data_IF_392758103089
#
_entry.id   IF_392758103089
#
_cell.length_a   1.000
_cell.length_b   1.000
_cell.length_c   1.000
_cell.angle_alpha   90.00
_cell.angle_beta   90.00
_cell.angle_gamma   90.00
#
_symmetry.space_group_name_H-M   'P 1'
#
loop_
_entity.id
_entity.type
_entity.pdbx_description
1 polymer ?
#
# COMPACT_ATOMS: atom_id res chain seq x y z
N UNK A 1 -10.28 -1.17 -4.36
CA UNK A 1 -9.73 -0.45 -3.19
C UNK A 1 -10.79 0.08 -2.00
N UNK A 2 -11.80 0.34 -2.83
CA UNK A 2 -12.79 1.40 -1.79
C UNK A 2 -13.47 0.21 -0.88
N UNK A 3 -13.74 -0.93 -1.85
CA UNK A 3 -14.58 -2.09 -1.13
C UNK A 3 -13.82 -2.67 -0.12
N UNK A 4 -12.66 -3.13 -0.37
CA UNK A 4 -11.42 -3.41 0.89
C UNK A 4 -11.03 -2.71 1.84
N UNK A 5 -11.26 -1.34 1.48
CA UNK A 5 -11.01 -0.22 3.09
C UNK A 5 -12.29 -0.05 3.48
N UNK A 6 -13.22 -0.63 3.46
CA UNK A 6 -14.47 -0.37 4.12
C UNK A 6 -14.88 -1.38 4.66
N UNK A 7 -14.35 -2.71 3.99
CA UNK A 7 -14.62 -4.12 5.29
C UNK A 7 -14.01 -4.10 5.91
N UNK A 8 -11.89 -3.69 6.00
CA UNK A 8 -11.18 -4.23 7.26
C UNK A 8 -11.55 -3.18 7.88
N UNK A 9 -11.74 -1.66 7.89
CA UNK A 9 -12.16 -1.00 8.86
C UNK A 9 -13.53 -0.75 9.79
N UNK A 10 -14.34 -1.61 9.41
CA UNK A 10 -15.37 -1.90 9.82
C UNK A 10 -15.74 -3.02 10.42
N UNK A 11 -15.30 -4.25 9.77
CA UNK A 11 -15.50 -5.61 10.07
C UNK A 11 -14.81 -6.54 11.03
N UNK A 12 -13.39 -6.12 11.07
CA UNK A 12 -11.86 -6.56 12.06
C UNK A 12 -11.90 -5.80 13.21
N UNK A 13 -12.57 -4.43 13.59
CA UNK A 13 -12.43 -3.60 14.61
C UNK A 13 -13.69 -4.27 15.65
N UNK A 14 -15.21 -3.86 14.48
CA UNK A 14 -16.52 -4.63 15.28
C UNK A 14 -16.41 -5.76 16.16
N UNK A 15 -15.66 -6.88 14.90
CA UNK A 15 -15.76 -8.36 15.60
C UNK A 15 -14.72 -8.52 16.82
N UNK A 16 -13.75 -7.82 16.72
CA UNK A 16 -12.46 -8.22 18.08
C UNK A 16 -13.03 -7.01 19.21
N UNK A 17 -13.58 -5.83 19.47
CA UNK A 17 -14.51 -4.89 20.44
C UNK A 17 -16.04 -5.89 20.95
N UNK A 18 -16.10 -6.75 19.74
CA UNK A 18 -17.15 -7.99 20.35
C UNK A 18 -16.88 -8.53 21.37
N UNK A 19 -15.59 -9.55 21.28
CA UNK A 19 -15.34 -10.38 21.99
C UNK A 19 -14.25 -9.79 23.37
N UNK A 20 -14.13 -8.41 23.37
CA UNK A 20 -13.29 -7.69 24.40
C UNK A 20 -14.05 -8.10 25.31
N UNK A 21 -15.20 -7.33 25.66
CA UNK A 21 -16.19 -7.12 26.71
C UNK A 21 -17.98 -6.54 27.16
N UNK A 22 -18.22 -8.30 26.78
CA UNK A 22 -19.64 -7.94 27.65
C UNK A 22 -19.79 -7.69 29.08
N UNK A 23 -18.33 -7.83 29.39
CA UNK A 23 -17.88 -8.11 31.27
C UNK A 23 -17.84 -6.39 31.59
N UNK A 24 -16.95 -5.43 31.11
CA UNK A 24 -16.98 -3.98 31.56
C UNK A 24 -18.24 -3.51 31.20
N UNK A 25 -19.22 -3.77 29.76
CA UNK A 25 -20.34 -3.45 29.83
C UNK A 25 -21.70 -3.65 31.08
N UNK A 26 -21.07 -4.74 31.25
CA UNK A 26 -21.85 -5.43 32.67
C UNK A 26 -21.59 -4.84 34.36
N UNK A 27 -20.31 -4.34 34.33
CA UNK A 27 -19.34 -3.95 34.82
C UNK A 27 -20.06 -2.12 35.47
N UNK A 28 -19.88 -1.41 34.24
CA UNK A 28 -20.63 -0.40 34.35
C UNK A 28 -21.90 -0.23 35.03
N UNK A 29 -22.84 -1.30 33.67
CA UNK A 29 -23.87 -1.49 34.09
C UNK A 29 -24.61 -1.71 35.80
N UNK A 30 -23.58 -2.16 36.41
CA UNK A 30 -23.24 -2.67 37.95
C UNK A 30 -23.15 -1.07 38.90
N UNK A 31 -22.45 -0.99 38.36
CA UNK A 31 -22.15 0.66 39.17
C UNK A 31 -22.96 1.12 39.10
N UNK A 32 -23.74 1.34 38.08
CA UNK A 32 -25.03 2.17 37.85
C UNK A 32 -25.54 1.70 38.99
N UNK A 33 -26.49 0.61 39.27
CA UNK A 33 -27.06 0.47 40.10
C UNK A 33 -27.01 0.46 41.77
N UNK A 34 -26.12 0.74 41.97
CA UNK A 34 -25.55 0.67 43.87
C UNK A 34 -25.04 1.93 43.96
N UNK A 35 -25.67 3.08 43.70
CA UNK A 35 -25.85 4.49 44.41
C UNK A 35 -26.84 5.26 43.92
N UNK A 36 -27.67 6.09 44.73
CA UNK A 36 -28.74 7.60 44.61
C UNK A 36 -27.79 8.01 42.96
N UNK A 37 -28.95 8.19 42.04
CA UNK A 37 -28.38 8.57 40.77
C UNK A 37 -28.87 9.95 40.33
N UNK A 38 -27.45 10.57 40.53
CA UNK A 38 -27.59 11.92 39.77
C UNK A 38 -27.56 11.74 38.21
N UNK A 39 -27.97 12.80 37.56
CA UNK A 39 -28.28 13.05 36.20
C UNK A 39 -26.76 13.11 35.72
N UNK A 40 -26.09 13.35 36.09
CA UNK A 40 -24.71 12.93 35.55
C UNK A 40 -24.08 11.46 35.39
N UNK A 41 -24.21 10.53 36.42
CA UNK A 41 -24.05 9.39 35.75
C UNK A 41 -25.00 8.65 35.04
N UNK A 42 -26.24 8.66 34.81
CA UNK A 42 -27.13 8.16 33.50
C UNK A 42 -26.72 9.00 32.35
N UNK A 43 -26.28 10.13 32.06
CA UNK A 43 -25.68 10.42 31.48
C UNK A 43 -24.57 10.26 30.02
N UNK A 44 -23.67 9.68 30.83
CA UNK A 44 -22.23 8.65 31.11
C UNK A 44 -22.27 7.31 31.04
N UNK A 45 -23.87 6.58 30.48
CA UNK A 45 -24.47 5.39 30.64
C UNK A 45 -24.60 5.51 29.29
N UNK A 46 -25.44 5.99 28.73
CA UNK A 46 -26.23 6.68 27.66
C UNK A 46 -24.77 7.09 26.25
N UNK A 47 -24.11 7.56 26.90
CA UNK A 47 -22.74 8.30 25.80
C UNK A 47 -21.91 7.02 25.97
N UNK A 48 -21.48 5.77 26.67
CA UNK A 48 -20.86 4.67 26.60
C UNK A 48 -21.60 3.89 25.86
N UNK A 49 -22.73 3.64 26.05
CA UNK A 49 -23.55 2.75 25.19
C UNK A 49 -23.46 3.21 23.83
N UNK A 50 -23.61 4.16 23.67
CA UNK A 50 -24.32 4.64 21.97
C UNK A 50 -22.65 5.17 21.84
N UNK A 51 -21.20 5.28 22.34
CA UNK A 51 -19.95 5.31 21.60
C UNK A 51 -19.02 3.88 21.47
N UNK A 52 -19.94 2.79 22.18
CA UNK A 52 -19.45 1.60 21.99
C UNK A 52 -20.14 0.84 21.17
N UNK A 53 -21.62 0.87 20.92
CA UNK A 53 -22.27 0.80 19.20
C UNK A 53 -21.58 1.22 18.63
N UNK A 54 -21.04 2.56 18.25
CA UNK A 54 -20.28 3.14 17.03
C UNK A 54 -18.63 3.00 17.20
N UNK A 55 -17.90 2.09 17.60
CA UNK A 55 -16.80 1.68 17.78
C UNK A 55 -16.05 2.21 17.52
N UNK A 56 -16.05 3.55 18.54
CA UNK A 56 -15.23 4.96 18.54
C UNK A 56 -14.11 4.84 19.18
N UNK A 57 -13.44 3.83 19.62
CA UNK A 57 -12.30 3.77 20.53
C UNK A 57 -11.66 4.51 21.50
N UNK A 58 -11.23 5.83 20.91
CA UNK A 58 -10.64 7.26 21.48
C UNK A 58 -11.60 7.52 22.08
N UNK A 59 -12.52 7.58 21.80
CA UNK A 59 -13.72 8.46 23.34
C UNK A 59 -14.42 7.17 23.94
N UNK A 60 -14.70 5.87 23.99
CA UNK A 60 -14.60 4.64 24.37
C UNK A 60 -13.64 5.07 25.73
N UNK A 61 -12.15 5.70 25.42
CA UNK A 61 -11.08 5.45 26.75
C UNK A 61 -11.07 6.61 27.34
N UNK A 62 -11.60 8.06 26.76
CA UNK A 62 -12.38 9.05 27.65
C UNK A 62 -13.88 8.85 28.63
N UNK A 63 -14.43 8.38 28.09
CA UNK A 63 -15.39 7.65 28.63
C UNK A 63 -15.14 7.22 30.41
N UNK A 64 -14.59 5.86 29.88
CA UNK A 64 -13.29 5.61 31.11
C UNK A 64 -12.94 6.33 32.20
N UNK A 65 -12.27 6.87 31.77
CA UNK A 65 -11.52 7.90 32.33
C UNK A 65 -12.43 8.59 32.97
N UNK A 66 -13.69 9.48 32.60
CA UNK A 66 -14.37 9.95 33.43
C UNK A 66 -15.33 8.88 34.77
N UNK A 67 -15.47 7.97 34.25
CA UNK A 67 -16.22 6.33 34.87
C UNK A 67 -15.28 6.77 36.40
N UNK A 68 -13.88 6.26 36.08
CA UNK A 68 -12.78 6.23 37.07
C UNK A 68 -12.71 7.51 37.95
N UNK A 69 -12.67 9.07 37.75
CA UNK A 69 -12.77 9.74 38.23
C UNK A 69 -14.16 9.84 39.41
N UNK A 70 -15.03 9.52 38.39
CA UNK A 70 -16.32 9.45 39.61
C UNK A 70 -16.24 8.35 40.56
N UNK A 71 -15.99 7.33 39.98
CA UNK A 71 -15.98 6.22 41.25
C UNK A 71 -15.08 6.35 42.63
N UNK A 72 -13.81 7.05 41.98
CA UNK A 72 -12.93 7.14 43.13
C UNK A 72 -12.98 8.06 43.86
N UNK A 73 -13.75 9.46 43.51
CA UNK A 73 -15.11 9.93 44.82
C UNK A 73 -15.56 9.89 45.38
N UNK A 74 -16.31 8.76 45.07
CA UNK A 74 -17.31 8.24 45.67
C UNK A 74 -16.43 7.22 46.56
N UNK A 75 -15.78 6.23 46.48
CA UNK A 75 -14.49 5.63 47.39
C UNK A 75 -14.09 6.37 48.54
N UNK A 76 -13.81 7.95 48.07
CA UNK A 76 -12.84 8.09 49.15
C UNK A 76 -14.06 9.10 49.80
N UNK A 77 -15.31 9.36 49.73
CA UNK A 77 -16.27 9.98 50.52
C UNK A 77 -16.54 9.14 51.33
N UNK A 78 -17.03 7.64 50.80
CA UNK A 78 -17.27 6.31 51.76
C UNK A 78 -15.98 6.22 52.31
N UNK A 79 -14.87 6.46 52.30
CA UNK A 79 -13.90 6.71 53.52
C UNK A 79 -13.39 7.29 54.57
N UNK A 80 -14.22 8.71 54.14
CA UNK A 80 -14.31 9.63 54.85
C UNK A 80 -15.06 9.65 56.08
N UNK A 81 -16.45 8.76 55.52
CA UNK A 81 -17.53 8.65 56.55
C UNK A 81 -17.40 7.45 57.22
N UNK A 82 -16.79 6.51 56.78
CA UNK A 82 -16.04 5.49 57.48
C UNK A 82 -15.13 5.72 58.91
N UNK A 83 -14.31 6.93 58.26
CA UNK A 83 -13.32 7.44 59.81
C UNK A 83 -14.39 8.28 60.43
N UNK A 84 -15.60 8.53 60.46
CA UNK A 84 -16.59 9.53 61.48
C UNK A 84 -16.94 8.42 62.02
N UNK A 85 -17.39 7.56 61.59
CA UNK A 85 -18.14 6.55 62.65
C UNK A 85 -17.61 5.64 63.08
N UNK A 86 -15.99 5.62 62.58
CA UNK A 86 -15.18 4.73 63.61
C UNK A 86 -15.19 5.48 64.61
N UNK A 87 -15.01 6.98 64.63
CA UNK A 87 -14.80 7.74 65.84
C UNK A 87 -15.72 7.75 66.69
N UNK A 88 -17.05 7.77 66.15
CA UNK A 88 -18.77 7.57 66.98
C UNK A 88 -18.63 6.20 67.52
N UNK A 89 -18.25 5.25 67.30
CA UNK A 89 -17.89 4.14 67.56
C UNK A 89 -17.30 4.01 68.86
N UNK A 90 -15.59 4.28 68.96
CA UNK A 90 -15.19 4.60 69.72
C UNK A 90 -15.14 5.33 71.15
N UNK A 91 -16.07 6.58 70.91
CA UNK A 91 -16.92 7.48 71.44
C UNK A 91 -17.95 7.09 72.31
N UNK A 92 -19.08 5.86 71.56
CA UNK A 92 -20.31 5.54 72.28
C UNK A 92 -19.28 4.35 73.01
N UNK A 93 -18.38 3.56 72.92
CA UNK A 93 -17.48 2.93 73.40
C UNK A 93 -17.08 3.22 75.09
N UNK A 94 -16.55 4.50 74.78
CA UNK A 94 -16.32 4.82 76.46
C UNK A 94 -17.30 5.48 77.14
N UNK A 95 -18.52 6.05 76.59
CA UNK A 95 -19.56 6.54 77.11
C UNK A 95 -20.26 5.04 78.05
N UNK A 96 -20.39 4.12 76.83
CA UNK A 96 -20.75 2.73 77.47
C UNK A 96 -20.36 2.38 79.03
N UNK A 97 -18.82 2.73 78.61
CA UNK A 97 -18.01 1.59 80.50
C UNK A 97 -18.24 2.95 81.61
N UNK A 98 -18.62 4.06 81.26
CA UNK A 98 -19.12 5.18 82.65
C UNK A 98 -20.69 4.37 82.94
N UNK A 99 -20.86 4.91 84.84
CA UNK A 99 -21.94 4.23 85.46
C UNK A 99 -23.02 4.78 84.66
N UNK A 100 -23.77 5.14 83.49
CA UNK A 100 -24.96 5.15 83.22
C UNK A 100 -26.08 3.90 83.68
N UNK A 101 -27.14 4.19 84.24
CA UNK A 101 -28.33 3.41 84.50
C UNK A 101 -29.42 3.51 84.12
N UNK A 102 -30.59 2.27 83.64
CA UNK A 102 -31.56 2.56 83.27
C UNK A 102 -31.62 2.90 81.63
N UNK A 103 -32.79 3.76 81.47
CA UNK A 103 -32.78 4.07 79.65
C UNK A 103 -31.45 4.65 79.20
N UNK A 104 -31.40 5.46 79.71
CA UNK A 104 -29.79 6.04 79.26
C UNK A 104 -28.93 5.36 78.31
N UNK A 105 -28.96 3.69 79.49
CA UNK A 105 -27.87 3.03 78.57
C UNK A 105 -28.55 2.09 77.55
N UNK A 106 -29.63 2.16 77.65
CA UNK A 106 -30.66 0.98 76.48
C UNK A 106 -30.64 2.21 75.38
N UNK A 107 -30.29 3.32 75.36
CA UNK A 107 -30.30 4.47 73.89
C UNK A 107 -28.78 4.09 73.73
N UNK A 108 -28.04 4.11 74.46
CA UNK A 108 -26.54 4.42 74.32
C UNK A 108 -25.99 2.69 73.46
N UNK A 109 -26.60 1.78 73.77
CA UNK A 109 -26.95 0.46 73.36
C UNK A 109 -27.04 0.46 71.94
N UNK A 110 -28.59 1.01 71.60
CA UNK A 110 -29.49 0.99 70.38
C UNK A 110 -28.43 1.70 69.56
N UNK A 111 -27.73 2.82 69.87
CA UNK A 111 -27.11 3.73 68.70
C UNK A 111 -25.85 2.98 68.10
N UNK A 112 -25.31 2.50 69.32
CA UNK A 112 -24.07 1.27 69.01
C UNK A 112 -24.55 0.50 68.54
N UNK A 113 -25.44 -0.36 68.32
CA UNK A 113 -25.69 -1.50 67.27
C UNK A 113 -25.83 -0.57 65.62
N UNK A 114 -26.92 0.57 66.15
CA UNK A 114 -26.51 1.41 64.75
C UNK A 114 -25.67 1.37 64.03
N UNK A 115 -24.60 2.36 64.45
CA UNK A 115 -23.50 2.89 63.89
C UNK A 115 -22.90 1.30 63.77
N UNK A 116 -22.68 -0.07 63.85
CA UNK A 116 -22.32 -0.87 63.63
C UNK A 116 -22.37 -1.63 62.68
N UNK A 117 -24.22 -1.97 62.26
CA UNK A 117 -24.18 -1.65 61.02
C UNK A 117 -24.81 -1.05 60.23
N UNK A 118 -24.35 0.71 60.11
CA UNK A 118 -24.03 1.39 58.98
C UNK A 118 -22.62 1.20 58.77
N UNK A 119 -21.29 0.78 59.33
CA UNK A 119 -19.97 0.59 59.10
C UNK A 119 -20.36 -0.51 58.38
N UNK A 120 -20.71 -1.47 58.72
CA UNK A 120 -20.57 -2.78 58.05
C UNK A 120 -21.16 -2.86 56.75
N UNK A 121 -22.23 -2.21 56.73
CA UNK A 121 -22.84 -1.65 55.36
C UNK A 121 -21.98 -0.77 54.42
N UNK A 122 -21.42 -0.04 55.16
CA UNK A 122 -20.47 1.54 53.88
C UNK A 122 -19.16 0.50 53.36
N UNK A 123 -18.80 -0.08 54.51
CA UNK A 123 -17.74 -1.22 54.31
C UNK A 123 -17.19 -1.82 53.04
N UNK A 124 -18.68 -2.51 53.46
CA UNK A 124 -19.33 -3.69 51.79
C UNK A 124 -19.09 -2.68 50.27
N UNK A 125 -19.88 -1.72 50.78
CA UNK A 125 -19.69 -0.40 49.38
C UNK A 125 -18.46 -0.04 48.89
N UNK A 126 -17.75 0.06 50.27
CA UNK A 126 -16.47 0.67 49.72
C UNK A 126 -15.54 -0.36 49.03
N UNK A 127 -15.53 -1.42 49.54
CA UNK A 127 -14.97 -2.48 48.93
C UNK A 127 -15.17 -2.70 47.32
N UNK A 128 -16.47 -2.90 47.31
CA UNK A 128 -17.31 -2.84 46.14
C UNK A 128 -16.84 -2.05 45.04
N UNK A 129 -16.57 -0.61 45.47
CA UNK A 129 -16.15 0.16 44.67
C UNK A 129 -14.56 0.39 44.33
N UNK A 130 -13.86 0.11 45.29
CA UNK A 130 -12.15 -0.36 45.13
C UNK A 130 -12.02 -1.18 43.98
N UNK A 131 -12.77 -2.78 44.43
CA UNK A 131 -12.65 -3.24 42.96
C UNK A 131 -12.88 -3.09 41.73
N UNK A 132 -13.88 -2.25 41.78
CA UNK A 132 -14.18 -1.97 40.37
C UNK A 132 -13.46 -0.76 39.93
N UNK A 133 -12.29 0.20 40.86
CA UNK A 133 -11.49 0.98 40.92
C UNK A 133 -10.29 -0.09 39.78
N UNK A 134 -10.35 -1.03 40.30
CA UNK A 134 -8.95 -1.63 39.48
C UNK A 134 -9.29 -2.29 38.25
N UNK A 135 -10.79 -3.21 38.10
CA UNK A 135 -11.19 -3.29 36.97
C UNK A 135 -11.28 -2.43 35.89
N UNK A 136 -11.79 -1.34 36.13
CA UNK A 136 -11.48 -0.23 34.97
C UNK A 136 -10.25 0.29 35.00
N UNK A 137 -9.32 0.41 35.72
CA UNK A 137 -7.66 0.52 35.29
C UNK A 137 -7.13 -0.49 34.55
N UNK A 138 -7.61 -1.86 34.58
CA UNK A 138 -7.15 -2.95 33.70
C UNK A 138 -7.52 -3.06 32.37
N UNK A 139 -8.98 -2.16 32.28
CA UNK A 139 -9.61 -1.98 31.22
C UNK A 139 -9.36 -0.73 30.03
N UNK A 140 -8.56 0.13 30.77
CA UNK A 140 -8.27 1.33 30.10
C UNK A 140 -6.59 1.00 29.75
N UNK A 141 -6.16 0.10 30.12
CA UNK A 141 -4.41 0.03 29.81
C UNK A 141 -4.76 -0.76 28.18
N UNK A 142 -5.33 -2.04 28.68
CA UNK A 142 -5.56 -2.68 26.96
C UNK A 142 -6.47 -2.04 26.16
N UNK A 143 -7.45 -1.09 25.95
CA UNK A 143 -7.62 -0.01 24.99
C UNK A 143 -6.80 1.16 24.86
N UNK A 144 -5.85 1.46 25.69
CA UNK A 144 -4.62 1.83 25.47
C UNK A 144 -3.41 1.19 24.49
N UNK A 145 -3.25 0.21 24.83
CA UNK A 145 -2.13 -1.07 24.26
C UNK A 145 -2.56 -1.06 23.01
N UNK A 146 -4.04 -1.22 22.55
CA UNK A 146 -4.84 -1.80 21.29
C UNK A 146 -4.61 -0.47 20.55
N UNK A 147 -5.03 0.99 21.12
CA UNK A 147 -4.31 2.22 20.08
C UNK A 147 -2.82 2.32 19.57
N UNK A 148 -2.38 2.18 20.55
CA UNK A 148 -1.24 2.55 20.27
C UNK A 148 -0.52 1.18 19.07
N UNK A 149 -1.18 -0.16 19.17
CA UNK A 149 -0.87 -1.06 17.91
C UNK A 149 -1.76 -0.49 16.43
N UNK A 150 -2.66 -0.12 16.69
CA UNK A 150 -3.75 0.60 15.65
C UNK A 150 -3.12 1.78 14.77
N UNK A 151 -2.16 2.56 16.11
CA UNK A 151 -1.28 3.86 15.17
C UNK A 151 -0.44 3.38 14.47
N UNK A 152 0.42 2.39 15.04
CA UNK A 152 1.54 1.96 14.50
C UNK A 152 1.32 0.85 12.93
N UNK A 153 0.17 0.26 13.10
CA UNK A 153 -0.37 0.04 11.36
C UNK A 153 -0.57 0.89 10.61
N UNK A 154 -1.17 1.84 10.99
CA UNK A 154 -1.88 3.43 10.21
C UNK A 154 -0.63 3.63 9.87
N UNK A 155 0.73 3.86 10.37
CA UNK A 155 1.51 4.47 9.50
C UNK A 155 2.60 3.62 9.16
N UNK A 156 2.44 2.70 9.14
CA UNK A 156 2.90 1.10 8.08
C UNK A 156 2.18 1.41 6.90
N UNK A 157 0.90 1.25 6.91
CA UNK A 157 0.47 1.60 5.60
C UNK A 157 -0.12 2.71 5.11
N UNK A 158 0.55 4.19 5.51
CA UNK A 158 0.62 5.26 5.09
C UNK A 158 2.02 5.52 4.36
N UNK A 159 2.95 4.87 4.85
CA UNK A 159 4.31 4.33 4.04
C UNK A 159 3.97 4.04 3.04
N UNK A 160 3.60 2.67 2.98
CA UNK A 160 3.60 1.97 1.99
C UNK A 160 2.70 2.62 0.69
N UNK A 161 1.59 3.63 0.99
CA UNK A 161 0.93 4.09 -0.04
C UNK A 161 1.62 5.31 -0.65
N UNK A 162 2.90 6.11 0.05
CA UNK A 162 3.38 6.67 -0.43
C UNK A 162 4.66 6.26 -1.07
N UNK A 163 5.70 5.17 -0.62
CA UNK A 163 5.99 4.49 -1.91
C UNK A 163 5.45 3.85 -3.20
N UNK A 164 3.90 2.95 -2.83
CA UNK A 164 3.41 3.01 -3.90
C UNK A 164 2.98 4.36 -4.83
N UNK A 165 2.55 5.41 -4.56
CA UNK A 165 2.16 6.55 -5.08
C UNK A 165 3.70 6.74 -5.74
N UNK A 166 4.47 7.08 -5.40
CA UNK A 166 5.65 7.38 -5.93
C UNK A 166 6.60 6.58 -7.25
N UNK A 167 6.12 5.41 -6.57
CA UNK A 167 6.47 4.37 -7.75
C UNK A 167 5.44 4.36 -9.09
N UNK A 168 4.12 4.31 -9.20
CA UNK A 168 2.76 4.71 -9.90
C UNK A 168 3.74 6.29 -10.86
N UNK A 169 3.88 6.91 -10.02
CA UNK A 169 4.20 8.57 -10.75
C UNK A 169 5.92 7.87 -11.31
N UNK A 170 6.58 7.72 -11.17
CA UNK A 170 7.74 6.91 -11.93
C UNK A 170 7.07 6.03 -13.01
N UNK A 171 6.20 5.08 -12.95
CA UNK A 171 5.42 4.07 -13.67
C UNK A 171 4.90 4.98 -14.61
N UNK A 172 4.50 6.37 -14.68
CA UNK A 172 3.50 7.41 -15.29
C UNK A 172 4.93 7.55 -16.61
N UNK A 173 5.81 7.29 -16.81
CA UNK A 173 6.85 6.96 -17.97
C UNK A 173 6.12 6.29 -19.30
N UNK A 174 4.76 5.66 -19.33
CA UNK A 174 3.81 4.96 -20.36
C UNK A 174 3.49 6.58 -20.81
N UNK A 175 4.02 6.73 -21.93
CA UNK A 175 3.78 8.07 -22.63
C UNK A 175 3.36 7.16 -23.95
N UNK A 176 1.71 7.42 -23.91
CA UNK A 176 0.50 6.92 -24.73
C UNK A 176 1.21 8.49 -25.95
N UNK A 177 1.79 8.36 -27.05
CA UNK A 177 2.49 8.91 -28.21
C UNK A 177 1.52 9.28 -29.07
N UNK A 178 0.67 9.95 -29.58
CA UNK A 178 -0.24 10.12 -31.05
C UNK A 178 0.87 10.56 -31.92
N UNK A 179 0.51 9.88 -33.12
CA UNK A 179 1.42 10.43 -34.48
C UNK A 179 1.43 11.71 -34.77
N UNK A 180 0.54 12.49 -34.00
CA UNK A 180 0.82 14.03 -34.26
C UNK A 180 2.05 14.71 -33.46
N UNK A 181 1.81 13.89 -32.17
CA UNK A 181 3.35 13.70 -31.56
C UNK A 181 4.66 13.93 -31.83
N UNK A 182 4.74 12.67 -33.02
CA UNK A 182 5.84 11.99 -33.19
C UNK A 182 6.24 12.96 -34.41
N UNK A 183 5.30 13.40 -35.48
CA UNK A 183 5.42 13.92 -36.44
C UNK A 183 5.81 15.36 -36.03
N UNK A 184 5.30 16.31 -34.84
CA UNK A 184 5.67 17.14 -34.46
C UNK A 184 7.18 17.31 -34.01
N UNK A 185 7.46 16.05 -32.93
CA UNK A 185 9.01 16.01 -32.33
C UNK A 185 9.70 15.89 -33.52
N UNK A 186 9.50 15.19 -34.86
CA UNK A 186 10.39 14.83 -35.85
C UNK A 186 10.87 16.24 -37.18
N UNK A 187 9.83 17.42 -36.65
CA UNK A 187 10.00 18.15 -37.31
C UNK A 187 10.92 19.32 -36.42
N UNK A 188 10.57 19.43 -35.30
CA UNK A 188 11.29 20.17 -34.65
C UNK A 188 12.54 19.22 -34.45
N UNK A 189 13.07 18.28 -34.55
CA UNK A 189 14.50 18.18 -35.16
C UNK A 189 14.83 18.34 -36.31
N UNK A 190 13.95 18.56 -37.59
CA UNK A 190 14.19 18.43 -39.06
C UNK A 190 14.59 17.44 -39.43
N UNK A 191 14.07 16.51 -38.84
CA UNK A 191 14.51 14.88 -39.52
C UNK A 191 12.91 14.51 -40.15
N UNK A 192 11.91 15.15 -40.57
CA UNK A 192 10.91 14.54 -40.84
C UNK A 192 11.27 14.91 -42.87
N UNK A 193 11.88 13.67 -42.96
CA UNK A 193 12.62 13.10 -44.63
C UNK A 193 11.33 12.46 -45.35
N UNK A 194 11.66 12.73 -46.44
CA UNK A 194 10.79 11.91 -47.39
C UNK A 194 10.64 10.37 -47.03
N UNK A 195 11.83 9.66 -47.16
CA UNK A 195 12.36 8.19 -45.86
C UNK A 195 11.55 8.20 -44.63
N UNK A 196 11.89 9.07 -43.66
CA UNK A 196 10.93 9.20 -42.26
C UNK A 196 9.41 8.87 -42.87
N UNK A 197 8.88 9.62 -43.52
CA UNK A 197 7.53 9.72 -44.26
C UNK A 197 6.82 8.30 -44.58
N UNK A 198 7.86 7.56 -45.76
CA UNK A 198 7.54 6.51 -46.01
C UNK A 198 7.73 5.65 -44.96
N UNK A 199 8.58 5.80 -43.78
CA UNK A 199 8.75 4.59 -42.94
C UNK A 199 7.56 4.86 -41.82
N UNK A 200 7.41 5.97 -41.83
CA UNK A 200 5.98 6.49 -40.71
C UNK A 200 4.56 5.56 -41.58
N UNK A 201 4.79 5.83 -42.82
CA UNK A 201 3.60 5.20 -43.23
C UNK A 201 3.56 3.88 -43.38
N UNK A 202 5.01 3.06 -43.45
CA UNK A 202 4.72 1.64 -43.57
C UNK A 202 4.54 0.99 -42.53
N UNK A 203 4.99 1.84 -41.22
CA UNK A 203 4.90 1.17 -39.86
C UNK A 203 3.30 1.32 -39.61
N UNK A 204 2.55 1.95 -40.06
CA UNK A 204 0.95 2.55 -39.86
C UNK A 204 0.27 0.85 -40.91
N UNK A 205 0.70 0.85 -42.07
CA UNK A 205 0.21 0.22 -42.43
C UNK A 205 0.53 -1.56 -42.11
N UNK A 206 1.69 -2.07 -41.67
CA UNK A 206 2.28 -2.74 -41.15
C UNK A 206 1.57 -3.38 -39.45
N UNK A 207 0.73 -2.32 -38.80
CA UNK A 207 1.08 -2.55 -37.54
C UNK A 207 -0.73 -1.68 -37.14
N UNK A 208 -1.60 -1.93 -38.31
CA UNK A 208 -2.79 -1.38 -38.67
C UNK A 208 -3.69 -2.47 -37.45
N UNK A 209 -4.49 -1.90 -36.53
CA UNK A 209 -5.06 -2.53 -35.69
C UNK A 209 -4.51 -3.59 -34.97
N UNK A 210 -3.44 -3.42 -34.93
CA UNK A 210 -2.20 -4.30 -33.97
C UNK A 210 -2.46 -4.06 -32.45
N UNK A 211 -2.72 -4.69 -31.61
CA UNK A 211 -2.67 -4.46 -30.33
C UNK A 211 -1.64 -4.89 -29.38
N UNK A 212 -1.34 -4.39 -28.41
CA UNK A 212 -0.57 -4.90 -27.39
C UNK A 212 -1.18 -5.98 -26.55
N UNK A 213 -0.42 -6.90 -25.70
CA UNK A 213 -0.90 -7.82 -24.88
C UNK A 213 -2.40 -6.91 -24.08
N UNK A 214 -1.93 -6.06 -23.50
CA UNK A 214 -3.01 -5.04 -23.15
C UNK A 214 -4.24 -4.30 -23.35
N UNK A 215 -4.04 -4.58 -24.82
CA UNK A 215 -5.20 -4.13 -25.55
C UNK A 215 -5.08 -2.49 -25.99
N UNK A 216 -3.60 -2.28 -25.73
CA UNK A 216 -3.36 -0.68 -26.35
C UNK A 216 -2.96 -0.99 -27.47
N UNK A 217 -3.24 0.48 -28.20
CA UNK A 217 -2.58 0.51 -29.75
C UNK A 217 -1.35 0.63 -29.94
N UNK A 218 -0.88 -0.41 -30.69
CA UNK A 218 0.55 -0.85 -31.05
C UNK A 218 1.16 -0.10 -31.37
N UNK A 219 0.79 1.25 -32.46
CA UNK A 219 1.61 2.42 -32.66
C UNK A 219 2.13 3.25 -31.65
N UNK A 220 1.14 3.67 -31.23
CA UNK A 220 1.05 4.83 -30.28
C UNK A 220 1.92 4.22 -28.92
N UNK A 221 1.65 3.50 -28.11
CA UNK A 221 2.30 2.93 -27.24
C UNK A 221 3.67 2.16 -27.66
N UNK A 222 3.72 1.51 -28.45
CA UNK A 222 5.21 0.85 -28.82
C UNK A 222 6.07 1.60 -29.76
N UNK A 223 5.38 1.80 -30.88
CA UNK A 223 6.52 1.88 -31.82
C UNK A 223 6.58 3.59 -31.91
N UNK A 224 5.57 4.10 -31.73
CA UNK A 224 6.40 5.74 -31.38
C UNK A 224 6.57 6.22 -29.98
N UNK A 225 6.91 5.29 -28.95
CA UNK A 225 7.04 5.20 -27.91
C UNK A 225 8.34 5.13 -27.89
N UNK A 226 9.01 3.97 -28.63
CA UNK A 226 10.41 3.53 -29.20
C UNK A 226 11.29 4.62 -29.77
N UNK A 227 10.47 5.53 -30.89
CA UNK A 227 10.95 6.58 -31.27
C UNK A 227 11.56 7.55 -30.60
N UNK A 228 10.19 8.01 -29.70
CA UNK A 228 10.51 8.92 -28.73
C UNK A 228 11.79 8.88 -27.63
N UNK A 229 12.01 7.54 -27.38
CA UNK A 229 13.18 7.13 -26.46
C UNK A 229 14.45 7.02 -27.41
N UNK A 230 14.54 7.05 -28.85
CA UNK A 230 15.51 7.43 -29.15
C UNK A 230 15.62 8.62 -29.00
N UNK A 231 14.53 9.33 -29.42
CA UNK A 231 14.95 10.91 -29.42
C UNK A 231 15.23 11.57 -28.24
N UNK A 232 14.92 11.42 -27.13
CA UNK A 232 15.56 11.56 -25.80
C UNK A 232 16.81 11.02 -25.97
N UNK A 233 17.39 10.00 -26.05
CA UNK A 233 18.61 9.20 -25.49
C UNK A 233 19.69 10.44 -26.51
N UNK A 234 19.10 10.92 -27.93
CA UNK A 234 20.08 11.76 -28.68
C UNK A 234 20.41 12.99 -27.94
N UNK A 235 19.25 13.56 -27.59
CA UNK A 235 18.69 14.76 -26.90
C UNK A 235 19.98 14.94 -25.43
N UNK A 236 19.86 13.52 -24.58
CA UNK A 236 21.27 13.50 -23.81
C UNK A 236 22.55 13.06 -23.99
N UNK A 237 22.72 13.05 -25.40
CA UNK A 237 24.19 12.80 -25.74
C UNK A 237 24.39 14.27 -26.52
N UNK A 238 23.39 15.08 -26.58
CA UNK A 238 23.77 16.28 -27.23
C UNK A 238 23.99 16.07 -28.60
N UNK A 239 23.68 14.71 -29.56
CA UNK A 239 23.61 14.52 -30.59
C UNK A 239 22.58 14.41 -31.27
N UNK A 240 22.28 15.11 -32.95
CA UNK A 240 20.82 15.00 -33.49
C UNK A 240 20.47 13.61 -34.08
N UNK A 241 19.53 13.01 -33.96
CA UNK A 241 19.10 11.53 -34.30
C UNK A 241 19.44 11.88 -35.86
N UNK A 242 19.91 10.35 -36.55
CA UNK A 242 19.68 10.34 -37.82
C UNK A 242 18.99 9.99 -38.53
N UNK A 243 18.53 9.86 -39.49
CA UNK A 243 17.41 9.49 -40.69
C UNK A 243 17.92 8.13 -40.34
N UNK A 244 18.65 7.31 -40.68
CA UNK A 244 18.53 5.70 -40.90
C UNK A 244 18.28 5.36 -39.33
N UNK A 245 18.18 6.17 -37.88
CA UNK A 245 18.26 5.61 -36.99
C UNK A 245 16.67 6.16 -36.36
N UNK A 246 16.28 6.96 -37.13
CA UNK A 246 14.81 7.06 -37.17
C UNK A 246 13.77 5.95 -37.69
N UNK A 247 14.24 5.82 -39.16
CA UNK A 247 13.83 5.27 -39.65
C UNK A 247 13.36 3.23 -39.37
N UNK A 248 15.02 2.86 -38.78
CA UNK A 248 15.30 1.66 -37.96
C UNK A 248 14.20 1.68 -37.25
N UNK A 249 13.91 3.02 -35.82
CA UNK A 249 12.92 2.75 -35.38
C UNK A 249 11.56 2.59 -35.11
N UNK A 250 11.43 3.30 -36.72
CA UNK A 250 10.25 3.17 -36.70
C UNK A 250 9.56 1.71 -37.48
N UNK A 251 10.79 1.16 -38.13
CA UNK A 251 10.38 0.23 -38.84
C UNK A 251 10.98 -1.25 -37.78
N UNK A 252 11.34 -1.26 -37.01
CA UNK A 252 11.75 -2.23 -35.80
C UNK A 252 11.34 -3.77 -35.98
N UNK A 253 9.68 -3.52 -36.03
CA UNK A 253 9.44 -5.21 -35.52
C UNK A 253 8.38 -5.18 -37.13
N UNK A 254 8.54 -4.20 -38.00
CA UNK A 254 7.84 -4.51 -39.69
C UNK A 254 8.16 -5.78 -40.16
N UNK A 255 9.67 -6.19 -40.34
CA UNK A 255 10.03 -7.23 -40.73
C UNK A 255 9.70 -8.53 -40.08
N UNK A 256 9.29 -8.56 -38.59
CA UNK A 256 8.81 -9.68 -37.90
C UNK A 256 7.38 -9.86 -37.93
N UNK A 257 6.63 -9.15 -37.70
CA UNK A 257 4.79 -8.59 -37.85
C UNK A 257 4.28 -8.89 -39.05
N UNK A 258 5.07 -7.78 -40.48
CA UNK A 258 4.58 -8.19 -41.22
C UNK A 258 4.82 -8.82 -42.35
N UNK A 259 4.14 -9.67 -42.55
CA UNK A 259 4.65 -11.29 -43.99
C UNK A 259 4.53 -10.70 -44.88
N UNK A 260 4.22 -9.57 -45.27
CA UNK A 260 3.97 -9.03 -47.06
C UNK A 260 5.53 -8.23 -47.26
N UNK A 261 5.78 -8.04 -46.36
CA UNK A 261 7.78 -7.06 -46.61
C UNK A 261 8.55 -8.16 -46.41
N UNK A 262 9.37 -8.30 -48.04
CA UNK A 262 10.16 -9.42 -47.88
C UNK A 262 11.70 -8.23 -47.96
N UNK A 263 12.73 -8.89 -48.07
CA UNK A 263 13.94 -8.11 -48.03
C UNK A 263 14.41 -7.47 -49.10
N UNK A 264 13.80 -8.14 -50.63
CA UNK A 264 13.93 -7.17 -51.52
C UNK A 264 12.77 -5.93 -51.85
N UNK A 265 11.75 -5.94 -51.30
CA UNK A 265 10.94 -4.75 -51.15
C UNK A 265 11.12 -3.98 -49.94
N UNK A 266 11.97 -4.71 -49.16
CA UNK A 266 12.57 -3.67 -48.13
C UNK A 266 13.48 -2.72 -48.63
N UNK A 267 14.08 -3.51 -49.07
CA UNK A 267 15.76 -2.55 -49.63
C UNK A 267 15.10 -1.88 -50.75
N UNK A 268 14.30 -2.19 -51.25
CA UNK A 268 14.07 -1.10 -52.65
C UNK A 268 13.24 0.38 -52.15
N UNK A 269 12.27 0.07 -50.90
CA UNK A 269 11.74 1.28 -50.56
C UNK A 269 12.73 1.92 -49.66
N UNK A 270 13.50 1.44 -48.99
CA UNK A 270 14.15 1.92 -47.47
C UNK A 270 15.56 2.11 -48.07
N UNK A 271 16.24 0.84 -48.48
CA UNK A 271 17.70 1.40 -48.73
C UNK A 271 18.38 0.15 -48.26
N UNK A 272 19.50 -0.45 -48.34
CA UNK A 272 19.85 -1.69 -47.54
C UNK A 272 20.61 -1.13 -46.23
N UNK A 273 20.89 0.19 -46.28
CA UNK A 273 21.66 0.61 -44.82
C UNK A 273 20.58 0.70 -43.53
N UNK A 274 19.22 0.85 -43.99
CA UNK A 274 18.06 0.57 -43.52
C UNK A 274 17.52 -0.30 -42.99
N UNK A 275 17.93 -1.29 -43.75
CA UNK A 275 17.51 -2.89 -43.86
C UNK A 275 18.63 -3.34 -43.08
N UNK A 276 20.10 -2.95 -43.25
CA UNK A 276 20.94 -3.77 -42.04
C UNK A 276 20.83 -2.96 -40.68
N UNK A 277 20.21 -2.02 -40.01
CA UNK A 277 19.57 -1.62 -39.18
C UNK A 277 18.95 -2.84 -38.32
N UNK A 278 17.06 -3.30 -39.52
CA UNK A 278 16.78 -3.69 -38.63
C UNK A 278 16.20 -4.70 -38.97
N UNK A 279 17.02 -5.60 -39.76
CA UNK A 279 16.71 -7.12 -40.30
C UNK A 279 17.47 -8.24 -39.13
N UNK A 280 18.65 -7.27 -38.07
CA UNK A 280 18.93 -8.29 -36.90
C UNK A 280 18.28 -8.19 -35.81
N UNK A 281 17.28 -7.17 -35.90
CA UNK A 281 16.25 -7.10 -34.78
C UNK A 281 15.16 -8.07 -34.96
N UNK A 282 14.97 -8.77 -35.58
CA UNK A 282 13.71 -9.48 -35.87
C UNK A 282 14.72 -10.87 -34.90
N UNK A 283 13.47 -11.47 -34.35
CA UNK A 283 13.97 -12.31 -33.28
C UNK A 283 13.93 -14.01 -34.03
N UNK A 284 14.76 -14.76 -33.79
CA UNK A 284 14.83 -15.91 -34.57
C UNK A 284 13.74 -17.02 -33.62
N UNK A 285 13.33 -18.43 -34.63
CA UNK A 285 11.99 -18.48 -34.16
C UNK A 285 12.76 -19.51 -33.15
N UNK A 286 12.07 -19.43 -31.90
CA UNK A 286 12.76 -20.06 -30.59
C UNK A 286 12.76 -21.80 -30.85
N UNK A 287 11.79 -22.50 -31.25
CA UNK A 287 11.15 -23.75 -31.80
C UNK A 287 12.47 -24.19 -32.61
N UNK A 288 13.27 -23.35 -33.17
CA UNK A 288 14.34 -24.50 -33.80
C UNK A 288 15.70 -24.32 -33.00
N UNK A 289 15.49 -23.53 -31.77
CA UNK A 289 16.99 -24.28 -31.10
C UNK A 289 16.82 -25.33 -30.13
N UNK A 290 17.59 -26.01 -29.35
CA UNK A 290 17.80 -27.26 -28.44
C UNK A 290 17.28 -26.55 -27.07
N UNK A 291 16.94 -27.61 -26.65
CA UNK A 291 16.52 -27.36 -24.94
C UNK A 291 15.27 -28.68 -24.68
N UNK A 292 15.41 -28.68 -23.12
CA UNK A 292 14.27 -30.11 -22.86
C UNK A 292 12.67 -29.26 -23.04
N UNK A 293 12.82 -27.73 -22.32
CA UNK A 293 11.68 -27.58 -22.37
C UNK A 293 11.52 -25.89 -22.92
N UNK A 294 10.02 -25.05 -22.80
CA UNK A 294 9.86 -23.84 -23.95
C UNK A 294 10.80 -22.86 -23.00
N UNK A 295 11.27 -22.64 -21.95
CA UNK A 295 11.94 -21.38 -21.66
C UNK A 295 13.78 -21.81 -21.93
N UNK A 296 13.99 -23.28 -21.71
CA UNK A 296 15.26 -23.54 -22.15
C UNK A 296 15.52 -23.20 -23.27
N UNK A 297 14.72 -23.45 -24.42
CA UNK A 297 14.85 -23.09 -26.07
C UNK A 297 14.64 -22.01 -26.22
N UNK A 298 14.38 -20.89 -25.50
CA UNK A 298 13.71 -19.39 -25.40
C UNK A 298 15.48 -18.38 -25.25
N UNK A 299 15.61 -19.76 -24.18
CA UNK A 299 17.40 -19.07 -23.66
C UNK A 299 18.57 -19.43 -24.62
N UNK A 300 18.36 -20.19 -25.22
CA UNK A 300 19.46 -20.52 -26.27
C UNK A 300 19.58 -19.75 -27.43
N UNK A 301 18.26 -19.62 -27.76
CA UNK A 301 17.45 -18.82 -28.87
C UNK A 301 18.24 -17.37 -28.44
N UNK A 302 17.80 -16.70 -27.42
CA UNK A 302 18.13 -15.51 -26.77
C UNK A 302 19.77 -15.14 -26.83
N UNK A 303 20.85 -16.12 -26.08
CA UNK A 303 22.31 -16.71 -26.14
C UNK A 303 22.62 -15.97 -27.45
N UNK A 304 22.44 -16.79 -28.78
CA UNK A 304 22.22 -16.68 -30.09
C UNK A 304 22.37 -15.67 -30.60
N UNK A 305 21.15 -14.87 -30.09
CA UNK A 305 20.57 -13.59 -30.50
C UNK A 305 21.08 -12.38 -30.26
N UNK A 306 21.87 -12.42 -28.91
CA UNK A 306 22.77 -11.29 -28.56
C UNK A 306 24.09 -11.39 -28.85
N UNK A 307 24.47 -12.57 -29.17
CA UNK A 307 25.90 -12.89 -29.63
C UNK A 307 25.94 -11.93 -31.11
N UNK A 308 24.52 -12.15 -31.90
CA UNK A 308 24.23 -11.44 -33.20
C UNK A 308 24.67 -10.06 -32.81
N UNK A 309 23.29 -10.06 -32.30
CA UNK A 309 23.64 -8.42 -31.40
C UNK A 309 24.61 -7.80 -31.12
N UNK A 310 25.77 -8.92 -30.52
CA UNK A 310 27.00 -7.93 -30.41
C UNK A 310 27.78 -7.23 -30.94
N UNK A 311 27.89 -8.06 -32.71
CA UNK A 311 28.29 -7.84 -33.41
C UNK A 311 27.53 -6.57 -35.08
N UNK A 312 26.26 -6.44 -34.01
CA UNK A 312 25.18 -5.57 -35.25
C UNK A 312 26.09 -3.91 -34.91
N UNK A 313 25.15 -3.32 -36.11
CA UNK A 313 25.97 -1.78 -36.14
C UNK A 313 24.69 -0.97 -34.58
N UNK A 314 25.74 0.26 -34.57
CA UNK A 314 25.12 0.94 -33.48
C UNK A 314 24.30 1.23 -32.87
N UNK A 315 23.61 1.82 -34.36
CA UNK A 315 22.13 1.92 -34.58
C UNK A 315 21.03 1.06 -34.08
N UNK A 316 21.57 -0.51 -34.72
CA UNK A 316 20.55 -1.47 -34.25
C UNK A 316 20.41 -1.66 -32.54
N UNK A 317 21.88 -1.73 -31.84
CA UNK A 317 22.11 -1.93 -30.86
C UNK A 317 21.46 -1.44 -29.90
N UNK A 318 21.00 0.35 -30.42
CA UNK A 318 20.37 1.42 -29.65
C UNK A 318 18.54 1.43 -29.68
N UNK A 319 18.04 0.71 -30.95
CA UNK A 319 17.17 0.80 -31.44
C UNK A 319 16.85 -0.22 -30.14
N UNK A 320 17.79 -1.53 -29.97
CA UNK A 320 17.24 -2.76 -29.10
C UNK A 320 17.12 -2.55 -27.94
N UNK A 321 17.57 -1.11 -27.49
CA UNK A 321 17.56 -0.99 -26.05
C UNK A 321 16.61 0.00 -26.01
N UNK A 322 16.29 0.54 -26.83
CA UNK A 322 14.85 1.55 -26.38
C UNK A 322 13.86 1.06 -26.52
N UNK A 323 13.51 -0.23 -27.84
CA UNK A 323 13.01 -1.22 -27.69
C UNK A 323 12.27 -2.44 -26.17
N UNK A 324 13.42 -2.52 -25.52
CA UNK A 324 13.12 -3.15 -24.24
C UNK A 324 13.08 -2.23 -23.40
N UNK A 325 13.48 -1.30 -23.37
CA UNK A 325 12.90 0.04 -22.29
C UNK A 325 11.07 0.10 -22.09
N UNK A 326 10.90 0.46 -23.52
CA UNK A 326 9.38 0.29 -23.60
C UNK A 326 8.79 -0.55 -23.62
N UNK A 327 8.96 -1.79 -24.09
CA UNK A 327 8.47 -3.21 -23.85
C UNK A 327 8.43 -3.40 -21.61
N UNK A 328 9.31 -2.76 -20.74
CA UNK A 328 9.66 -2.81 -19.45
C UNK A 328 8.58 -1.60 -18.98
N UNK A 329 8.05 -0.97 -20.00
CA UNK A 329 7.00 0.20 -19.14
C UNK A 329 5.83 -0.38 -19.34
N UNK A 330 5.19 -1.51 -20.06
CA UNK A 330 4.15 -2.10 -20.15
C UNK A 330 4.09 -3.81 -19.53
N UNK A 331 5.25 -3.93 -18.99
CA UNK A 331 5.12 -5.76 -18.83
C UNK A 331 4.44 -5.57 -17.51
N UNK A 332 3.61 -4.82 -16.63
CA UNK A 332 2.84 -5.34 -15.75
C UNK A 332 1.56 -5.59 -15.82
N UNK A 333 0.93 -4.74 -17.20
CA UNK A 333 0.15 -5.38 -17.46
C UNK A 333 0.03 -7.05 -18.25
N UNK A 334 1.13 -7.55 -18.24
CA UNK A 334 1.17 -9.38 -18.90
C UNK A 334 0.76 -9.81 -17.27
N UNK A 335 0.38 -11.44 -17.15
CA UNK A 335 0.48 -12.20 -17.16
C UNK A 335 1.70 -12.80 -16.09
N UNK A 336 1.85 -13.04 -14.64
CA UNK A 336 3.00 -13.01 -14.32
C UNK A 336 4.00 -13.91 -14.38
N UNK A 337 3.71 -15.12 -15.08
CA UNK A 337 4.85 -16.10 -15.69
C UNK A 337 5.05 -15.44 -16.86
N UNK A 338 4.94 -14.45 -17.61
CA UNK A 338 5.47 -13.71 -18.45
C UNK A 338 6.32 -12.86 -18.02
N UNK A 339 5.79 -11.85 -17.09
CA UNK A 339 6.70 -10.75 -16.30
C UNK A 339 7.88 -11.19 -16.11
N UNK A 340 7.70 -12.61 -15.13
CA UNK A 340 9.45 -13.12 -14.45
C UNK A 340 9.99 -13.58 -15.32
N UNK A 341 9.65 -14.23 -16.85
CA UNK A 341 10.45 -14.66 -17.48
C UNK A 341 11.09 -13.28 -18.51
N UNK A 342 10.11 -11.91 -18.48
CA UNK A 342 10.75 -11.07 -19.23
C UNK A 342 11.92 -10.35 -17.99
N UNK A 343 11.57 -10.05 -17.08
CA UNK A 343 12.86 -9.73 -16.36
C UNK A 343 13.71 -10.95 -15.75
N UNK A 344 14.07 -11.90 -16.01
CA UNK A 344 14.83 -13.07 -15.98
C UNK A 344 15.84 -12.74 -17.61
N UNK A 345 15.04 -12.53 -18.52
CA UNK A 345 15.71 -11.89 -19.91
C UNK A 345 16.73 -10.74 -19.67
N UNK A 346 15.87 -10.05 -19.26
CA UNK A 346 16.37 -8.34 -19.04
C UNK A 346 17.45 -8.34 -18.30
N UNK A 347 17.70 -9.06 -16.60
CA UNK A 347 18.99 -9.40 -15.84
C UNK A 347 19.92 -10.30 -16.69
N UNK A 348 19.69 -11.76 -17.42
CA UNK A 348 20.96 -12.24 -17.96
C UNK A 348 21.57 -11.33 -19.17
N UNK A 349 20.51 -10.52 -20.16
CA UNK A 349 20.79 -10.55 -21.60
C UNK A 349 21.13 -9.11 -21.69
N UNK A 350 19.84 -8.54 -21.51
CA UNK A 350 19.55 -6.99 -21.88
C UNK A 350 20.78 -6.26 -21.04
N UNK A 351 20.40 -6.08 -19.70
CA UNK A 351 21.59 -5.40 -18.31
C UNK A 351 23.05 -5.46 -18.83
N UNK A 352 23.55 -6.76 -19.75
CA UNK A 352 24.89 -6.91 -19.58
C UNK A 352 25.32 -6.34 -21.16
N UNK A 353 24.27 -6.66 -22.25
CA UNK A 353 24.19 -5.67 -23.21
C UNK A 353 23.81 -4.42 -23.39
N UNK A 354 23.20 -3.75 -22.71
CA UNK A 354 22.69 -2.09 -22.29
C UNK A 354 24.14 -1.45 -21.48
N UNK A 355 24.94 -1.79 -20.77
CA UNK A 355 26.25 -1.92 -19.99
C UNK A 355 27.37 -1.56 -20.58
N UNK A 356 27.44 -2.70 -22.04
CA UNK A 356 28.66 -2.19 -23.16
C UNK A 356 28.10 -1.38 -24.38
N UNK A 357 26.89 -1.00 -24.46
CA UNK A 357 26.32 -0.07 -25.58
C UNK A 357 26.03 0.98 -25.02
N UNK A 358 25.24 1.51 -24.16
CA UNK A 358 24.94 2.87 -23.43
C UNK A 358 24.65 3.04 -22.33
N UNK A 359 25.89 3.56 -21.48
CA UNK A 359 25.55 4.31 -20.13
C UNK A 359 23.81 4.78 -19.91
N UNK A 360 23.31 4.99 -21.00
CA UNK A 360 21.90 6.15 -20.51
C UNK A 360 20.92 5.06 -20.35
N UNK A 361 20.85 4.23 -21.50
CA UNK A 361 20.03 2.94 -21.60
C UNK A 361 20.52 1.77 -20.27
N UNK A 362 21.22 1.73 -19.86
CA UNK A 362 21.65 0.65 -18.88
C UNK A 362 21.00 0.93 -17.24
N UNK A 363 21.28 2.40 -17.74
CA UNK A 363 20.66 3.02 -15.83
C UNK A 363 18.74 3.38 -16.06
N UNK A 364 18.74 3.20 -16.82
CA UNK A 364 16.87 3.60 -17.09
C UNK A 364 16.77 2.13 -17.37
N UNK A 365 17.08 1.22 -17.99
CA UNK A 365 16.18 -0.32 -17.95
C UNK A 365 16.84 -0.89 -16.47
N UNK A 366 18.03 -0.76 -15.49
CA UNK A 366 18.34 -1.22 -14.52
C UNK A 366 17.55 -0.94 -13.66
N UNK A 367 17.29 1.03 -13.44
CA UNK A 367 16.27 1.13 -12.36
C UNK A 367 14.56 0.77 -12.68
N UNK A 368 14.06 0.72 -14.11
CA UNK A 368 12.90 0.02 -14.15
C UNK A 368 13.16 -1.40 -13.89
N UNK A 369 13.80 -2.01 -13.96
CA UNK A 369 14.03 -3.74 -13.97
C UNK A 369 13.87 -3.87 -12.02
N UNK A 370 14.50 -2.90 -11.37
CA UNK A 370 14.82 -3.15 -10.20
C UNK A 370 13.43 -3.07 -9.46
N UNK A 371 13.10 -1.77 -10.16
CA UNK A 371 11.26 -1.33 -9.55
C UNK A 371 10.13 -2.63 -9.78
N UNK A 372 10.65 -3.22 -10.90
CA UNK A 372 9.50 -4.26 -11.56
C UNK A 372 9.74 -5.32 -10.65
N UNK A 373 10.96 -5.75 -10.19
CA UNK A 373 11.27 -6.86 -9.10
C UNK A 373 10.57 -7.05 -7.74
N UNK A 374 10.79 -5.91 -7.69
CA UNK A 374 10.04 -5.10 -6.34
C UNK A 374 8.78 -5.51 -6.13
N UNK A 375 7.77 -5.15 -7.50
CA UNK A 375 6.62 -5.05 -7.27
C UNK A 375 6.21 -7.25 -7.59
N UNK A 376 7.34 -7.99 -8.23
CA UNK A 376 6.91 -9.26 -8.67
C UNK A 376 7.17 -10.41 -7.54
N UNK A 377 7.84 -9.30 -6.22
CA UNK A 377 7.98 -9.86 -4.68
C UNK A 377 7.01 -9.69 -3.96
#
# INVERSE_FOLDING_TARGET
MTLFNTLFRRKGSLDYIKDIDKDLYFEIHLLIRLGDFSKEKFRLINEFIDTWDKGRLKKLHSIIEKAEDIVSKESDALSSFLKRLNQDDKNLSVLLNENYTGKTKEVMEKLKNIVAFYKSNISKQKEFFDQTIDRLWAKRREIKAFLELMHQEAMLIEAAKKDMDELEDKLRYIHHISKQSIVDLLNKYHILTPTVIKALDQAEISHKNQLRDDGADYLEEHVYGVVHEIVLFCKSKKVRPTENLICGALLHDVLEDDPSVDEGAFINKFGRTIYEIVAPLTKPDWQKFPGKNKEEKKMNMNKAYFERMSKARYETKIIKLADRLNNLSYIMHSNPEKMAFYLKETELFHLPFARQTSAYFYKRIKSLHESLVLLEK
#
